data_IF_811405337477
#
_entry.id   IF_811405337477
#
_cell.length_a   1.000
_cell.length_b   1.000
_cell.length_c   1.000
_cell.angle_alpha   90.00
_cell.angle_beta   90.00
_cell.angle_gamma   90.00
#
_symmetry.space_group_name_H-M   'P 1'
#
loop_
_entity.id
_entity.type
_entity.pdbx_description
1 polymer ?
#
# COMPACT_ATOMS: atom_id res chain seq x y z
N UNK A 1 -1.56 -22.78 35.20
CA UNK A 1 -1.15 -22.96 34.77
C UNK A 1 -1.81 -23.15 33.49
N UNK A 2 -1.89 -22.45 32.25
CA UNK A 2 -2.23 -22.13 31.27
C UNK A 2 -1.63 -22.76 29.91
N UNK A 3 -2.87 -23.99 29.24
CA UNK A 3 -3.11 -24.71 28.58
C UNK A 3 -2.29 -23.76 27.15
N UNK A 4 -0.93 -23.26 27.04
CA UNK A 4 -1.04 -22.74 25.80
C UNK A 4 -1.00 -23.78 24.73
N UNK A 5 -1.41 -23.83 23.65
CA UNK A 5 -2.02 -24.25 22.48
C UNK A 5 -0.79 -23.95 21.52
N UNK A 6 0.00 -24.45 21.46
CA UNK A 6 1.16 -24.76 20.76
C UNK A 6 0.87 -24.77 19.33
N UNK A 7 0.17 -25.07 18.72
CA UNK A 7 -0.75 -25.14 17.60
C UNK A 7 -1.30 -23.79 16.90
N UNK A 8 -1.87 -23.17 17.89
CA UNK A 8 -2.44 -21.82 17.67
C UNK A 8 -1.38 -20.65 17.47
N UNK A 9 -0.41 -21.10 18.48
CA UNK A 9 0.93 -19.83 17.87
C UNK A 9 1.40 -20.13 16.83
N UNK A 10 1.79 -21.11 16.23
CA UNK A 10 2.27 -21.48 14.82
C UNK A 10 1.95 -21.09 13.95
N UNK A 11 0.43 -20.89 13.69
CA UNK A 11 -0.53 -19.99 12.96
C UNK A 11 -0.42 -18.57 12.62
N UNK A 12 -0.37 -18.12 14.47
CA UNK A 12 -0.39 -17.03 14.17
C UNK A 12 0.67 -16.05 13.95
N UNK A 13 1.92 -16.53 14.08
CA UNK A 13 3.38 -16.09 13.50
C UNK A 13 3.31 -15.18 11.90
N UNK A 14 2.42 -16.22 11.07
CA UNK A 14 2.56 -15.44 9.65
C UNK A 14 1.96 -14.06 9.62
N UNK A 15 0.46 -14.39 10.00
CA UNK A 15 -0.73 -13.11 10.14
C UNK A 15 0.22 -11.91 11.09
N UNK A 16 0.81 -12.22 12.46
CA UNK A 16 1.36 -10.84 13.12
C UNK A 16 2.64 -10.44 12.15
N UNK A 17 3.59 -11.02 11.32
CA UNK A 17 4.62 -10.35 10.21
C UNK A 17 3.87 -9.96 8.89
N UNK A 18 2.65 -10.09 8.72
CA UNK A 18 1.71 -9.50 7.81
C UNK A 18 1.70 -8.13 8.17
N UNK A 19 0.91 -8.06 9.02
CA UNK A 19 0.57 -6.69 10.03
C UNK A 19 1.56 -5.71 10.41
N UNK A 20 2.89 -6.27 10.56
CA UNK A 20 4.04 -5.42 10.51
C UNK A 20 4.92 -5.54 8.87
N UNK A 21 4.34 -6.06 8.77
CA UNK A 21 4.99 -5.76 7.04
C UNK A 21 3.90 -4.87 6.18
N UNK A 22 3.04 -5.19 6.69
CA UNK A 22 1.22 -4.77 5.55
C UNK A 22 1.47 -2.62 5.53
N UNK A 23 2.00 -2.05 6.47
CA UNK A 23 2.65 -0.44 6.14
C UNK A 23 3.40 -0.14 5.50
N UNK A 24 4.57 -0.97 5.18
CA UNK A 24 5.55 -0.95 4.40
C UNK A 24 4.64 -0.99 2.58
N UNK A 25 4.34 -2.24 2.69
CA UNK A 25 3.96 -2.44 1.26
C UNK A 25 2.91 -1.58 1.02
N UNK A 26 1.99 -1.47 1.34
CA UNK A 26 0.84 0.06 1.38
C UNK A 26 1.89 1.10 1.07
N UNK A 27 2.97 1.52 1.69
CA UNK A 27 3.46 3.11 1.20
C UNK A 27 4.29 2.96 0.12
N UNK A 28 4.54 1.72 -0.15
CA UNK A 28 5.24 1.92 -1.51
C UNK A 28 4.02 1.37 -2.74
N UNK A 29 2.70 1.02 -2.43
CA UNK A 29 1.61 1.25 -3.37
C UNK A 29 0.64 2.05 -3.27
N UNK A 30 0.58 2.74 -2.49
CA UNK A 30 -0.74 3.74 -2.06
C UNK A 30 -0.75 4.97 -3.39
N UNK A 31 0.58 5.54 -3.71
CA UNK A 31 0.88 6.41 -4.83
C UNK A 31 0.32 5.79 -6.15
N UNK A 32 0.85 4.88 -6.78
CA UNK A 32 0.69 4.40 -7.84
C UNK A 32 -0.83 3.76 -7.72
N UNK A 33 -1.37 3.17 -6.99
CA UNK A 33 -3.10 2.42 -6.94
C UNK A 33 -3.38 4.55 -6.25
N UNK A 34 -3.04 5.60 -5.99
CA UNK A 34 -4.27 6.17 -5.52
C UNK A 34 -4.11 7.40 -7.31
N UNK A 35 -2.84 6.83 -7.92
CA UNK A 35 -3.14 7.50 -9.25
C UNK A 35 -4.05 7.25 -10.33
N UNK A 36 -3.92 5.77 -10.10
CA UNK A 36 -4.99 4.94 -10.96
C UNK A 36 -6.64 5.02 -10.47
N UNK A 37 -6.59 5.21 -9.06
CA UNK A 37 -7.75 5.50 -8.74
C UNK A 37 -8.58 6.87 -9.02
N UNK A 38 -7.93 7.49 -8.60
CA UNK A 38 -8.34 8.94 -9.24
C UNK A 38 -8.72 9.12 -10.69
N UNK A 39 -8.41 8.86 -11.71
CA UNK A 39 -8.35 8.52 -12.82
C UNK A 39 -9.15 7.61 -13.55
N UNK A 40 -9.04 6.49 -13.00
CA UNK A 40 -11.05 6.01 -13.11
C UNK A 40 -11.82 5.69 -12.65
N UNK A 41 -11.91 6.69 -11.12
CA UNK A 41 -12.95 6.62 -10.18
C UNK A 41 -12.80 8.45 -9.48
N UNK A 42 -12.28 9.22 -9.66
CA UNK A 42 -11.89 10.91 -9.09
C UNK A 42 -12.02 10.59 -7.74
N UNK A 43 -11.71 9.30 -7.18
CA UNK A 43 -11.72 8.76 -5.83
C UNK A 43 -10.48 8.25 -5.16
N UNK A 44 -9.82 8.19 -4.55
CA UNK A 44 -8.92 7.08 -3.93
C UNK A 44 -9.47 6.43 -2.44
N UNK A 45 -10.62 6.62 -2.08
CA UNK A 45 -10.99 6.39 -0.64
C UNK A 45 -12.46 5.31 -1.15
N UNK A 46 -12.91 5.43 -0.16
CA UNK A 46 -14.31 4.35 0.14
C UNK A 46 -14.61 2.90 0.02
N UNK A 47 -15.35 2.79 -0.35
CA UNK A 47 -15.77 1.04 -0.25
C UNK A 47 -14.88 0.16 -1.53
N UNK A 48 -14.30 0.98 -2.37
CA UNK A 48 -13.30 0.14 -2.85
C UNK A 48 -11.87 -0.01 -2.68
N UNK A 49 -11.59 1.24 -2.34
CA UNK A 49 -10.36 1.17 -1.20
C UNK A 49 -10.18 0.59 -0.21
N UNK A 50 -11.10 0.03 0.48
CA UNK A 50 -11.59 -0.71 2.00
C UNK A 50 -11.14 -2.47 1.05
N UNK A 51 -11.99 -2.48 -0.14
CA UNK A 51 -11.50 -4.19 -0.87
C UNK A 51 -10.33 -4.33 -1.37
N UNK A 52 -9.74 -3.18 -1.80
CA UNK A 52 -8.52 -3.12 -2.46
C UNK A 52 -7.74 -3.19 -1.44
N UNK A 53 -7.23 -3.28 -0.05
CA UNK A 53 -6.86 -3.02 0.76
C UNK A 53 -6.79 -3.97 1.83
N UNK A 54 -7.68 -4.43 2.04
CA UNK A 54 -7.83 -5.80 2.76
C UNK A 54 -7.87 -6.79 1.72
N UNK A 55 -8.10 -6.94 0.07
CA UNK A 55 -7.45 -7.78 -1.00
C UNK A 55 -5.49 -7.82 -0.43
N UNK A 56 -4.96 -6.75 -0.48
CA UNK A 56 -3.91 -6.45 -1.04
C UNK A 56 -3.40 -7.45 0.61
N UNK A 57 -3.94 -6.78 2.11
CA UNK A 57 -3.56 -8.03 2.93
C UNK A 57 -3.87 -9.41 2.97
N UNK A 58 -4.95 -9.26 2.39
CA UNK A 58 -4.94 -10.76 2.31
C UNK A 58 -4.41 -11.80 1.58
N UNK A 59 -3.58 -11.00 -0.06
CA UNK A 59 -2.59 -12.07 -0.40
C UNK A 59 -1.77 -12.08 0.24
N UNK A 60 -1.17 -10.58 1.07
CA UNK A 60 0.34 -11.26 1.56
C UNK A 60 0.45 -11.66 2.95
N UNK A 61 -0.67 -12.07 3.61
CA UNK A 61 -1.14 -12.82 4.65
C UNK A 61 -1.00 -14.50 4.51
N UNK A 62 -1.47 -14.29 3.21
CA UNK A 62 -1.61 -15.80 2.64
C UNK A 62 -0.35 -16.31 2.07
N UNK A 63 0.72 -15.78 1.21
CA UNK A 63 1.59 -15.92 0.75
C UNK A 63 2.83 -16.31 2.25
N UNK A 64 2.85 -15.23 3.48
CA UNK A 64 3.35 -15.39 4.12
C UNK A 64 3.06 -16.70 5.23
N UNK A 65 1.82 -17.15 4.96
CA UNK A 65 1.23 -18.55 5.60
C UNK A 65 1.97 -19.64 4.97
N UNK A 66 2.40 -19.35 3.79
CA UNK A 66 3.00 -20.34 3.09
C UNK A 66 4.51 -20.75 3.32
N UNK A 67 5.03 -19.83 3.38
CA UNK A 67 6.07 -19.54 3.35
C UNK A 67 7.03 -19.52 5.06
N UNK A 68 6.38 -19.04 5.95
CA UNK A 68 6.57 -18.85 6.80
C UNK A 68 6.64 -20.36 8.24
N UNK A 69 7.78 -20.61 8.79
CA UNK A 69 9.05 -20.31 9.12
C UNK A 69 10.45 -20.31 8.03
N UNK A 70 10.80 -19.59 7.97
CA UNK A 70 12.14 -19.46 7.65
C UNK A 70 13.21 -19.97 8.07
N UNK A 71 14.14 -21.26 7.58
CA UNK A 71 15.23 -21.71 8.46
C UNK A 71 16.23 -20.19 8.99
N UNK A 72 16.71 -20.29 9.62
CA UNK A 72 18.19 -19.30 9.72
C UNK A 72 19.03 -19.27 9.04
N UNK A 73 19.53 -20.49 8.81
CA UNK A 73 21.01 -21.20 8.63
C UNK A 73 19.85 -22.40 7.56
N UNK A 74 19.84 -21.76 6.08
CA UNK A 74 19.64 -23.07 5.49
C UNK A 74 20.72 -24.19 5.62
N UNK A 75 21.55 -24.34 5.12
CA UNK A 75 22.61 -24.97 5.15
C UNK A 75 22.44 -26.39 6.42
N UNK A 76 22.60 -25.74 7.42
CA UNK A 76 22.22 -26.84 8.42
C UNK A 76 21.21 -27.17 8.59
N UNK A 77 19.89 -26.54 8.19
CA UNK A 77 18.52 -27.17 8.16
C UNK A 77 18.35 -28.26 7.47
N UNK A 78 18.52 -27.57 6.27
CA UNK A 78 18.75 -28.65 4.97
C UNK A 78 19.86 -29.85 4.94
N UNK A 79 20.40 -29.99 5.99
CA UNK A 79 21.79 -31.52 6.80
C UNK A 79 20.77 -32.16 7.39
N UNK A 80 19.76 -31.88 8.24
CA UNK A 80 19.53 -32.23 9.48
C UNK A 80 18.04 -32.85 8.72
N UNK A 81 17.07 -32.29 8.05
CA UNK A 81 15.89 -32.22 7.88
C UNK A 81 15.99 -32.81 6.41
N UNK A 82 15.41 -34.10 6.10
CA UNK A 82 15.25 -34.88 4.73
C UNK A 82 13.69 -35.12 4.86
N UNK A 83 12.85 -34.64 5.22
CA UNK A 83 11.33 -35.00 5.30
C UNK A 83 10.07 -34.07 4.07
N UNK A 84 10.81 -32.89 3.39
CA UNK A 84 10.93 -32.41 2.26
C UNK A 84 11.06 -32.58 1.23
N UNK A 85 12.29 -33.69 1.12
CA UNK A 85 13.34 -33.87 -0.01
C UNK A 85 12.53 -34.67 -1.17
N UNK A 86 11.29 -35.27 -0.78
CA UNK A 86 10.53 -36.29 -1.91
C UNK A 86 9.20 -35.80 -1.80
N UNK A 87 7.97 -35.11 -2.68
CA UNK A 87 7.04 -34.42 -2.95
C UNK A 87 6.28 -35.53 -2.69
N UNK A 88 5.16 -35.35 -2.00
CA UNK A 88 4.04 -35.88 -2.32
C UNK A 88 2.93 -35.92 -3.07
N UNK A 89 2.72 -37.05 -3.51
CA UNK A 89 2.14 -37.08 -4.87
C UNK A 89 0.64 -37.89 -5.39
N UNK A 90 0.31 -38.35 -3.49
CA UNK A 90 -0.50 -39.62 -3.43
C UNK A 90 -2.13 -38.48 -3.35
N UNK A 91 -2.87 -38.62 -3.94
CA UNK A 91 -4.13 -37.74 -3.73
C UNK A 91 -5.02 -38.24 -2.54
N UNK A 92 -5.49 -37.36 -1.94
CA UNK A 92 -6.57 -37.44 -0.67
C UNK A 92 -6.08 -38.79 0.15
N UNK A 93 -4.22 -38.38 0.72
CA UNK A 93 -3.78 -38.89 1.79
C UNK A 93 -4.15 -38.84 2.76
N UNK A 94 -4.60 -37.06 3.36
CA UNK A 94 -5.20 -36.34 4.53
C UNK A 94 -6.37 -37.33 4.90
N UNK A 95 -7.18 -37.63 4.22
CA UNK A 95 -8.03 -38.67 4.65
C UNK A 95 -7.72 -39.60 5.50
N UNK A 96 -6.72 -40.82 4.78
CA UNK A 96 -6.46 -41.53 5.88
C UNK A 96 -5.55 -41.08 6.74
N UNK A 97 -4.85 -40.57 6.83
CA UNK A 97 -3.81 -39.25 7.97
C UNK A 97 -5.50 -38.73 9.04
N UNK A 98 -5.82 -38.32 9.16
CA UNK A 98 -6.75 -37.69 9.64
C UNK A 98 -7.52 -39.13 10.59
N UNK A 99 -8.17 -39.88 9.60
CA UNK A 99 -8.50 -41.70 10.44
C UNK A 99 -7.60 -41.64 11.54
N UNK A 100 -6.44 -42.19 11.05
CA UNK A 100 -5.33 -42.58 11.64
C UNK A 100 -4.77 -41.78 12.77
N UNK A 101 -4.96 -40.89 12.79
CA UNK A 101 -5.04 -39.69 13.64
C UNK A 101 -6.23 -39.38 15.01
N UNK A 102 -7.15 -39.16 14.51
CA UNK A 102 -8.11 -39.48 15.45
C UNK A 102 -8.35 -41.24 16.54
N UNK A 103 -7.73 -42.14 15.66
CA UNK A 103 -7.49 -43.18 16.68
C UNK A 103 -9.21 -43.66 16.83
N UNK A 104 -10.22 -43.31 16.26
CA UNK A 104 -11.57 -44.06 16.59
C UNK A 104 -12.20 -42.95 17.55
N UNK A 105 -11.76 -42.14 18.07
CA UNK A 105 -12.16 -40.91 19.03
C UNK A 105 -12.75 -39.49 17.76
N UNK A 106 -13.97 -39.59 17.73
CA UNK A 106 -14.93 -38.44 16.80
C UNK A 106 -15.49 -37.35 17.73
N UNK A 107 -15.04 -37.83 19.04
CA UNK A 107 -15.77 -36.76 20.02
C UNK A 107 -15.46 -35.13 19.68
N UNK A 108 -16.14 -34.04 20.53
CA UNK A 108 -15.82 -33.00 20.16
C UNK A 108 -14.32 -32.40 20.31
N UNK A 109 -13.82 -33.26 21.46
CA UNK A 109 -12.57 -32.95 22.11
C UNK A 109 -11.80 -33.57 21.12
N UNK A 110 -11.94 -34.87 20.59
CA UNK A 110 -10.96 -35.12 20.00
C UNK A 110 -10.55 -35.18 18.48
N UNK A 111 -11.73 -34.01 17.89
CA UNK A 111 -11.46 -33.39 16.66
C UNK A 111 -10.81 -31.95 16.85
N UNK A 112 -11.38 -31.21 18.44
CA UNK A 112 -10.55 -30.07 18.55
C UNK A 112 -9.09 -30.29 18.98
N UNK A 113 -8.78 -31.83 19.16
CA UNK A 113 -7.52 -32.02 19.31
C UNK A 113 -6.69 -32.15 18.12
N UNK A 114 -7.27 -32.88 16.59
CA UNK A 114 -6.51 -33.30 15.53
C UNK A 114 -6.18 -32.35 14.91
N UNK A 115 -4.83 -31.97 15.18
CA UNK A 115 -3.81 -31.30 14.23
C UNK A 115 -4.24 -30.84 12.74
N UNK A 116 -4.40 -32.50 12.32
CA UNK A 116 -4.43 -32.63 10.92
C UNK A 116 -6.10 -32.09 10.07
N UNK A 117 -6.79 -32.24 11.20
CA UNK A 117 -8.05 -31.68 10.56
C UNK A 117 -7.70 -30.60 10.76
N UNK A 118 -7.40 -29.65 11.40
CA UNK A 118 -7.27 -28.34 11.25
C UNK A 118 -6.35 -27.85 10.25
N UNK A 119 -5.66 -28.34 9.78
CA UNK A 119 -4.37 -28.25 8.78
C UNK A 119 -5.24 -28.19 7.91
N UNK A 120 -5.63 -29.66 7.53
CA UNK A 120 -6.74 -29.73 6.36
C UNK A 120 -8.00 -28.78 6.15
N UNK A 121 -8.55 -28.15 7.13
CA UNK A 121 -9.93 -27.17 7.05
C UNK A 121 -9.23 -25.79 6.59
N UNK A 122 -7.87 -25.28 7.21
CA UNK A 122 -7.02 -24.13 7.14
C UNK A 122 -6.68 -24.22 5.78
N UNK A 123 -6.21 -25.36 4.84
CA UNK A 123 -5.88 -25.12 3.72
C UNK A 123 -6.56 -24.93 2.46
N UNK A 124 -8.37 -25.48 3.09
CA UNK A 124 -9.30 -25.16 1.95
C UNK A 124 -9.69 -23.39 2.37
N UNK A 125 -9.94 -22.63 3.32
CA UNK A 125 -9.78 -21.43 4.33
C UNK A 125 -9.21 -20.35 3.64
N UNK A 126 -7.49 -21.24 3.51
CA UNK A 126 -6.50 -20.17 2.87
C UNK A 126 -7.31 -19.54 1.43
N UNK A 127 -6.78 -20.34 0.40
CA UNK A 127 -7.83 -19.78 -0.96
C UNK A 127 -9.33 -19.28 -0.95
N UNK A 128 -10.01 -19.69 -0.31
CA UNK A 128 -11.60 -19.03 0.22
C UNK A 128 -11.81 -17.78 -0.28
N UNK A 129 -11.01 -16.91 0.69
CA UNK A 129 -11.34 -15.39 0.62
C UNK A 129 -10.54 -15.28 -1.03
N UNK A 130 -9.63 -15.90 -1.57
CA UNK A 130 -9.75 -15.33 -3.43
C UNK A 130 -10.71 -15.43 -4.41
N UNK A 131 -11.54 -16.67 -4.16
CA UNK A 131 -12.44 -17.07 -4.62
C UNK A 131 -13.44 -16.50 -4.34
N UNK A 132 -14.20 -15.60 -3.42
CA UNK A 132 -15.30 -14.51 -3.04
C UNK A 132 -14.52 -13.07 -3.48
N UNK A 133 -13.05 -12.56 -3.62
CA UNK A 133 -12.92 -11.44 -3.78
C UNK A 133 -12.40 -11.13 -5.65
N UNK A 134 -12.59 -12.62 -5.90
CA UNK A 134 -12.44 -12.16 -7.47
C UNK A 134 -13.54 -12.37 -7.91
N UNK A 135 -14.76 -13.41 -7.70
CA UNK A 135 -16.19 -12.91 -7.60
C UNK A 135 -16.77 -11.54 -8.05
N UNK A 136 -16.31 -11.19 -6.72
CA UNK A 136 -17.01 -9.62 -6.48
C UNK A 136 -16.16 -8.55 -6.84
N UNK A 137 -14.67 -8.67 -7.16
CA UNK A 137 -14.41 -7.36 -7.88
C UNK A 137 -14.07 -7.55 -9.27
N UNK A 138 -14.07 -8.63 -10.02
CA UNK A 138 -14.18 -8.81 -11.67
C UNK A 138 -15.18 -9.64 -11.82
N UNK A 139 -15.49 -9.79 -13.19
CA UNK A 139 -16.41 -10.46 -14.15
C UNK A 139 -16.22 -11.97 -14.40
N UNK A 140 -15.13 -12.41 -13.50
CA UNK A 140 -14.39 -13.82 -13.90
C UNK A 140 -15.59 -15.32 -13.64
N UNK A 141 -16.17 -16.35 -14.50
CA UNK A 141 -16.96 -16.95 -13.76
C UNK A 141 -15.92 -17.93 -12.52
N UNK A 142 -16.76 -18.58 -12.57
CA UNK A 142 -16.42 -20.21 -11.37
C UNK A 142 -14.97 -20.77 -11.71
N UNK A 143 -15.57 -21.35 -12.75
CA UNK A 143 -14.31 -22.02 -13.62
C UNK A 143 -12.79 -21.40 -13.66
N UNK A 144 -13.30 -20.30 -14.05
CA UNK A 144 -11.59 -19.44 -14.40
C UNK A 144 -11.21 -18.87 -12.75
N UNK A 145 -12.11 -17.98 -11.79
CA UNK A 145 -12.08 -18.14 -10.43
C UNK A 145 -10.90 -19.66 -9.89
N UNK A 146 -11.80 -20.70 -10.25
CA UNK A 146 -10.69 -21.86 -9.76
C UNK A 146 -9.70 -22.05 -10.29
N UNK A 147 -9.07 -21.90 -11.77
CA UNK A 147 -8.36 -21.70 -12.36
C UNK A 147 -7.18 -21.13 -11.57
N UNK A 148 -7.62 -19.66 -11.44
CA UNK A 148 -6.38 -18.52 -10.46
C UNK A 148 -6.33 -19.28 -9.01
N UNK A 149 -7.47 -19.88 -8.41
CA UNK A 149 -6.80 -20.60 -7.38
C UNK A 149 -5.96 -21.61 -7.26
N UNK A 150 -6.15 -22.63 -8.23
CA UNK A 150 -5.66 -23.87 -8.49
C UNK A 150 -3.62 -22.98 -9.04
N UNK A 151 -3.87 -22.15 -9.68
CA UNK A 151 -2.54 -21.20 -9.79
C UNK A 151 -1.97 -20.41 -9.10
N UNK A 152 -2.60 -19.80 -8.24
CA UNK A 152 -2.17 -19.49 -6.87
C UNK A 152 -1.47 -20.79 -5.84
N UNK A 153 -2.34 -21.68 -5.60
CA UNK A 153 -1.57 -22.57 -4.94
C UNK A 153 -0.49 -23.77 -5.26
N UNK A 154 -0.55 -23.72 -6.62
CA UNK A 154 0.39 -24.47 -7.28
C UNK A 154 1.85 -23.14 -7.09
N UNK A 155 1.57 -22.19 -7.22
CA UNK A 155 2.32 -20.95 -6.94
C UNK A 155 3.58 -21.44 -5.27
N UNK A 156 2.55 -21.55 -4.84
CA UNK A 156 2.32 -21.72 -3.35
C UNK A 156 3.56 -22.81 -2.95
N UNK A 157 3.16 -24.15 -3.63
CA UNK A 157 3.73 -25.27 -3.87
C UNK A 157 5.51 -25.39 -4.31
N UNK A 158 5.27 -24.83 -5.32
CA UNK A 158 6.29 -24.69 -6.42
C UNK A 158 7.28 -23.77 -5.64
N UNK A 159 6.99 -22.65 -5.06
CA UNK A 159 7.62 -21.57 -4.11
C UNK A 159 8.17 -22.65 -2.81
N UNK A 160 7.62 -23.83 -2.53
CA UNK A 160 8.26 -24.34 -1.13
C UNK A 160 8.80 -25.30 -1.68
N UNK A 161 8.59 -25.98 -3.20
CA UNK A 161 9.40 -27.38 -3.39
C UNK A 161 10.63 -26.51 -3.91
N UNK A 162 11.03 -25.69 -4.60
CA UNK A 162 12.38 -24.96 -4.89
C UNK A 162 12.80 -24.41 -3.95
N UNK A 163 12.22 -24.46 -2.53
CA UNK A 163 12.69 -23.98 -1.86
C UNK A 163 12.94 -22.56 -1.44
N UNK A 164 11.96 -21.93 -1.76
CA UNK A 164 11.62 -20.44 -1.98
C UNK A 164 12.65 -20.34 -2.79
N UNK A 165 12.72 -20.35 -4.21
CA UNK A 165 13.44 -20.13 -5.65
C UNK A 165 14.79 -19.99 -5.96
N UNK A 166 15.58 -21.40 -5.25
CA UNK A 166 16.71 -21.81 -4.97
C UNK A 166 17.45 -21.00 -3.88
N UNK A 167 16.91 -19.80 -3.11
CA UNK A 167 17.32 -19.27 -2.11
C UNK A 167 17.90 -20.19 -0.87
N UNK A 168 17.67 -21.41 -0.51
CA UNK A 168 17.35 -22.23 0.03
C UNK A 168 18.32 -23.53 -0.95
N UNK A 169 18.97 -24.52 -0.57
CA UNK A 169 19.92 -25.52 -0.84
C UNK A 169 18.63 -26.92 -1.10
N UNK A 170 18.03 -26.80 -0.40
CA UNK A 170 16.65 -27.88 -0.27
C UNK A 170 15.01 -27.22 -0.30
N UNK A 171 13.96 -28.13 -0.45
CA UNK A 171 12.66 -27.66 -0.06
C UNK A 171 12.81 -27.97 1.43
N UNK A 172 12.42 -26.73 2.00
CA UNK A 172 12.43 -26.65 3.43
C UNK A 172 11.01 -26.82 3.87
N UNK A 173 9.71 -27.04 3.10
CA UNK A 173 8.61 -27.15 3.17
C UNK A 173 8.15 -28.63 2.39
N UNK A 174 7.17 -29.35 2.69
CA UNK A 174 6.91 -30.74 1.79
C UNK A 174 6.07 -30.08 0.77
N UNK A 175 6.50 -30.23 -0.38
CA UNK A 175 5.43 -30.22 -1.04
C UNK A 175 4.01 -31.36 -1.01
N UNK A 176 2.95 -30.88 -1.94
CA UNK A 176 1.65 -31.48 -1.33
C UNK A 176 0.58 -31.89 -2.41
N UNK A 177 0.50 -32.71 -3.07
CA UNK A 177 -0.88 -32.60 -3.97
C UNK A 177 -2.32 -32.17 -3.39
N UNK A 178 -1.94 -32.84 -2.01
CA UNK A 178 -3.44 -32.99 -0.98
C UNK A 178 -3.80 -31.30 -0.73
N UNK A 179 -2.51 -30.22 -0.79
CA UNK A 179 -2.84 -29.11 -0.08
C UNK A 179 -3.24 -28.46 -1.39
N UNK A 180 -2.71 -28.62 -2.74
CA UNK A 180 -2.94 -28.27 -4.37
C UNK A 180 -4.68 -28.45 -4.47
N UNK A 181 -4.77 -29.41 -3.62
CA UNK A 181 -6.38 -30.06 -4.11
C UNK A 181 -7.24 -29.31 -3.02
N UNK A 182 -6.74 -29.12 -1.77
CA UNK A 182 -7.30 -28.41 -0.75
C UNK A 182 -7.68 -26.64 -0.84
N UNK A 183 -6.74 -26.25 -1.18
CA UNK A 183 -6.56 -24.81 -1.70
C UNK A 183 -7.55 -24.42 -2.42
N UNK A 184 -7.22 -25.05 -3.95
CA UNK A 184 -8.39 -25.02 -4.53
C UNK A 184 -9.51 -25.18 -4.70
N UNK A 185 -9.65 -26.53 -3.87
CA UNK A 185 -11.27 -26.28 -3.47
C UNK A 185 -11.88 -25.25 -2.66
N UNK A 186 -11.06 -24.69 -1.51
CA UNK A 186 -11.06 -23.24 -1.36
C UNK A 186 -11.40 -21.95 -1.86
N UNK A 187 -10.62 -22.04 -3.08
CA UNK A 187 -11.38 -21.36 -3.84
C UNK A 187 -12.27 -21.82 -5.10
N UNK A 188 -13.18 -22.78 -5.69
CA UNK A 188 -14.17 -23.18 -5.90
C UNK A 188 -15.03 -22.85 -4.73
N UNK A 189 -14.90 -23.22 -3.17
CA UNK A 189 -15.90 -22.41 -2.48
C UNK A 189 -16.11 -21.02 -2.20
N UNK A 190 -14.88 -20.44 -2.20
CA UNK A 190 -15.31 -19.13 -2.20
C UNK A 190 -15.68 -18.69 -3.83
N UNK A 191 -15.98 -18.92 -4.97
CA UNK A 191 -16.06 -18.55 -5.82
C UNK A 191 -18.10 -18.69 -6.61
N UNK A 192 -18.59 -19.77 -5.45
CA UNK A 192 -19.63 -20.09 -5.55
C UNK A 192 -20.32 -19.12 -4.10
N UNK A 193 -19.46 -18.87 -3.37
CA UNK A 193 -20.10 -18.20 -2.17
C UNK A 193 -19.92 -16.08 -2.70
N UNK A 194 -19.20 -15.88 -3.46
CA UNK A 194 -18.94 -14.71 -4.13
C UNK A 194 -20.02 -14.12 -4.87
N UNK A 195 -20.79 -15.06 -5.66
CA UNK A 195 -21.87 -14.53 -6.48
C UNK A 195 -23.32 -13.69 -5.43
N UNK A 196 -23.11 -14.45 -4.71
CA UNK A 196 -24.67 -14.34 -3.41
C UNK A 196 -23.82 -13.35 -3.05
N UNK A 197 -22.86 -13.24 -2.72
CA UNK A 197 -22.10 -11.78 -1.57
C UNK A 197 -22.16 -10.67 -2.32
N UNK A 198 -21.85 -10.17 -3.65
CA UNK A 198 -22.62 -9.20 -4.22
C UNK A 198 -23.21 -8.78 -4.46
N UNK A 199 -24.95 -9.56 -4.29
CA UNK A 199 -25.90 -8.56 -4.19
C UNK A 199 -25.85 -7.95 -2.79
N UNK A 200 -24.90 -8.09 -1.83
CA UNK A 200 -25.38 -7.72 -0.03
C UNK A 200 -24.26 -6.56 0.14
N UNK A 201 -23.30 -7.01 -0.54
CA UNK A 201 -21.95 -6.16 -0.30
C UNK A 201 -22.50 -4.63 -1.37
N UNK A 202 -21.69 -3.51 -0.98
CA UNK A 202 -22.04 -2.46 -1.81
C UNK A 202 -21.23 -2.17 -3.35
N UNK A 203 -21.95 -1.99 -4.16
CA UNK A 203 -21.62 -2.08 -5.17
C UNK A 203 -20.16 -1.20 -5.24
N UNK A 204 -19.35 -2.09 -6.66
CA UNK A 204 -18.35 -1.81 -7.42
C UNK A 204 -18.22 -0.50 -8.24
N UNK A 205 -19.06 0.48 -8.57
CA UNK A 205 -19.43 1.59 -9.11
C UNK A 205 -18.10 2.50 -9.92
N UNK A 206 -17.06 2.45 -10.61
CA UNK A 206 -16.55 3.67 -11.16
C UNK A 206 -16.50 4.24 -11.92
N UNK A 207 -17.33 4.31 -12.40
CA UNK A 207 -17.97 5.48 -13.55
C UNK A 207 -19.02 6.46 -12.67
N UNK A 208 -19.84 6.18 -12.11
CA UNK A 208 -20.70 6.81 -10.76
C UNK A 208 -19.98 7.29 -9.58
N UNK A 209 -18.56 6.75 -9.02
CA UNK A 209 -17.79 7.69 -8.63
C UNK A 209 -17.43 8.57 -9.21
N UNK A 210 -16.56 8.60 -10.49
CA UNK A 210 -16.03 9.33 -11.42
C UNK A 210 -16.93 10.61 -11.71
N UNK A 211 -18.31 10.56 -12.27
CA UNK A 211 -19.13 11.72 -12.19
C UNK A 211 -19.71 12.69 -10.98
N UNK A 212 -19.30 11.54 -9.66
CA UNK A 212 -19.63 12.78 -8.51
C UNK A 212 -18.13 13.13 -8.00
N UNK A 213 -17.15 12.66 -8.06
CA UNK A 213 -16.31 12.88 -7.38
C UNK A 213 -14.83 13.45 -8.39
N UNK A 214 -15.02 13.98 -9.87
CA UNK A 214 -13.80 13.94 -10.84
C UNK A 214 -13.89 15.70 -10.27
N UNK A 215 -14.94 16.20 -10.39
CA UNK A 215 -14.36 18.10 -9.91
C UNK A 215 -14.21 18.29 -8.33
N UNK A 216 -14.38 16.94 -7.49
CA UNK A 216 -13.85 17.24 -6.49
C UNK A 216 -12.40 17.38 -5.54
N UNK A 217 -12.11 18.67 -5.10
CA UNK A 217 -10.70 18.92 -4.40
C UNK A 217 -10.82 18.66 -3.13
N UNK A 218 -10.78 16.89 -2.92
CA UNK A 218 -10.72 16.19 -1.78
C UNK A 218 -9.42 16.45 -0.66
N UNK A 219 -9.45 16.38 0.63
CA UNK A 219 -8.01 16.62 1.45
C UNK A 219 -7.40 15.40 1.13
N UNK A 220 -7.82 14.03 0.68
CA UNK A 220 -7.11 12.84 0.63
C UNK A 220 -6.38 13.08 -0.92
N UNK A 221 -7.20 13.64 -1.88
CA UNK A 221 -6.25 14.08 -3.17
C UNK A 221 -5.77 14.71 -2.83
N UNK A 222 -5.49 16.26 -2.10
CA UNK A 222 -4.27 16.78 -1.68
C UNK A 222 -3.27 16.57 -1.13
N UNK A 223 -3.22 15.25 0.23
CA UNK A 223 -2.50 14.48 0.53
C UNK A 223 -1.76 13.25 -0.59
N UNK A 224 -2.64 12.93 -1.38
CA UNK A 224 -1.92 11.93 -2.48
C UNK A 224 -0.84 12.86 -3.37
N UNK A 225 -1.47 13.72 -3.47
CA UNK A 225 -0.57 14.55 -4.72
C UNK A 225 0.44 15.07 -3.93
N UNK A 226 0.85 15.62 -2.82
CA UNK A 226 1.52 15.71 -1.71
C UNK A 226 2.88 15.08 -1.27
N UNK A 227 1.99 13.76 -1.27
CA UNK A 227 2.82 12.59 -1.51
C UNK A 227 4.12 12.31 -2.37
N UNK A 228 2.90 12.35 -3.44
CA UNK A 228 3.67 11.83 -5.06
C UNK A 228 4.69 12.97 -5.22
N UNK A 229 4.44 14.69 -4.48
CA UNK A 229 5.22 15.52 -5.06
C UNK A 229 6.28 15.10 -4.25
N UNK A 230 6.76 14.82 -2.78
CA UNK A 230 7.46 14.50 -2.12
C UNK A 230 8.64 13.46 -2.51
N UNK A 231 7.58 12.33 -2.51
CA UNK A 231 8.57 10.66 -3.44
C UNK A 231 9.31 11.40 -4.81
N UNK A 232 8.80 12.25 -5.40
CA UNK A 232 9.23 12.16 -7.12
C UNK A 232 10.45 13.30 -6.70
N UNK A 233 10.38 14.04 -5.79
CA UNK A 233 11.00 15.32 -5.07
C UNK A 233 12.75 14.20 -4.47
N UNK A 234 12.25 13.54 -3.65
CA UNK A 234 13.47 12.74 -2.77
C UNK A 234 13.71 11.83 -3.84
N UNK A 235 13.08 11.31 -5.06
CA UNK A 235 13.38 10.19 -5.78
C UNK A 235 14.57 10.81 -6.75
N UNK A 236 14.39 12.10 -7.14
CA UNK A 236 15.03 13.29 -7.84
C UNK A 236 16.36 13.70 -7.52
N UNK A 237 16.15 14.05 -5.85
CA UNK A 237 17.46 14.32 -5.52
C UNK A 237 18.31 13.38 -5.28
N UNK A 238 17.72 11.94 -4.73
CA UNK A 238 18.86 10.87 -4.47
C UNK A 238 19.16 10.27 -5.75
N UNK A 239 18.94 10.17 -6.89
CA UNK A 239 19.40 10.34 -8.64
C UNK A 239 20.61 11.71 -8.99
N UNK A 240 19.84 12.86 -8.42
CA UNK A 240 21.26 13.96 -8.66
C UNK A 240 22.18 13.79 -7.67
N UNK A 241 22.12 13.19 -6.56
CA UNK A 241 23.18 12.83 -5.58
C UNK A 241 24.03 11.75 -5.82
N UNK A 242 23.53 10.66 -6.45
CA UNK A 242 24.09 9.47 -6.77
C UNK A 242 25.02 10.11 -8.28
N UNK A 243 23.98 10.88 -9.16
CA UNK A 243 25.27 11.29 -10.55
C UNK A 243 26.33 12.10 -10.12
N UNK A 244 26.10 13.25 -9.00
CA UNK A 244 27.72 14.16 -8.52
C UNK A 244 28.35 12.75 -8.21
N UNK A 245 28.01 11.95 -7.25
CA UNK A 245 29.12 10.80 -6.16
C UNK A 245 29.81 9.77 -7.82
N UNK A 246 29.13 9.53 -8.71
CA UNK A 246 29.61 9.17 -10.11
C UNK A 246 30.39 9.44 -10.56
N UNK A 247 30.54 11.00 -10.52
CA UNK A 247 31.55 11.61 -11.33
C UNK A 247 32.47 12.81 -10.13
N UNK A 248 32.48 11.86 -9.06
CA UNK A 248 33.78 12.47 -8.22
C UNK A 248 33.50 13.36 -7.76
N UNK A 249 32.55 14.35 -8.15
CA UNK A 249 31.93 15.83 -7.73
C UNK A 249 31.84 16.08 -5.53
N UNK A 250 32.51 16.88 -5.57
CA UNK A 250 32.38 17.21 -4.02
C UNK A 250 30.77 17.53 -3.44
N UNK A 251 30.64 16.71 -2.35
CA UNK A 251 29.02 16.70 -2.18
C UNK A 251 29.03 17.53 -0.56
N UNK A 252 30.20 17.98 -0.91
CA UNK A 252 30.15 19.30 0.78
C UNK A 252 28.45 20.28 0.84
N UNK A 253 28.16 20.76 -0.44
CA UNK A 253 27.32 21.87 -0.17
C UNK A 253 26.33 21.69 -1.50
N UNK A 254 25.89 20.50 -0.90
CA UNK A 254 24.19 19.71 -0.37
C UNK A 254 22.94 21.10 -0.86
N UNK A 255 23.09 21.52 0.14
CA UNK A 255 21.80 23.13 0.07
C UNK A 255 22.09 22.91 -1.14
N UNK A 256 22.90 23.93 -2.08
CA UNK A 256 22.64 24.56 -3.71
C UNK A 256 21.54 23.69 -4.48
N UNK A 257 22.00 22.26 -4.82
CA UNK A 257 20.97 21.17 -5.86
C UNK A 257 20.01 21.28 -4.91
N UNK A 258 19.78 21.01 -3.81
CA UNK A 258 18.08 20.75 -2.69
C UNK A 258 17.39 21.89 -3.27
N UNK A 259 18.06 23.24 -2.99
CA UNK A 259 16.99 24.83 -3.61
C UNK A 259 16.84 24.59 -4.90
N UNK A 260 18.25 24.24 -5.74
CA UNK A 260 17.73 24.40 -7.19
C UNK A 260 16.71 23.72 -7.86
N UNK A 261 16.91 22.30 -7.21
CA UNK A 261 15.84 21.29 -7.91
C UNK A 261 14.20 21.14 -7.17
N UNK A 262 14.28 22.50 -5.95
CA UNK A 262 12.76 22.32 -5.29
C UNK A 262 12.54 23.80 -5.80
N UNK A 263 13.04 24.51 -6.28
CA UNK A 263 12.51 25.87 -7.46
C UNK A 263 12.22 25.20 -8.18
N UNK A 264 12.69 24.40 -9.22
CA UNK A 264 12.21 24.09 -10.56
C UNK A 264 11.14 23.03 -10.13
N UNK A 265 10.77 22.01 -9.26
CA UNK A 265 9.63 21.34 -8.89
C UNK A 265 8.65 22.24 -8.33
N UNK A 266 8.52 22.95 -7.56
CA UNK A 266 7.40 23.40 -7.06
C UNK A 266 7.26 24.86 -7.36
N UNK A 267 8.29 25.69 -8.32
CA UNK A 267 7.66 26.98 -8.33
C UNK A 267 7.97 27.08 -9.93
N UNK A 268 8.89 26.98 -10.88
CA UNK A 268 9.30 27.03 -12.28
C UNK A 268 8.08 26.25 -12.99
N UNK A 269 8.05 24.83 -12.50
CA UNK A 269 7.24 23.67 -13.14
C UNK A 269 6.08 24.06 -13.21
N UNK A 270 5.41 24.53 -11.49
CA UNK A 270 3.76 24.74 -11.80
C UNK A 270 3.66 26.34 -12.13
N UNK A 271 4.29 27.29 -12.24
CA UNK A 271 4.41 28.77 -13.00
C UNK A 271 3.97 28.28 -14.26
N UNK A 272 4.91 27.48 -14.94
CA UNK A 272 4.79 26.98 -16.34
C UNK A 272 3.10 25.79 -17.08
N UNK A 273 2.95 25.18 -15.81
CA UNK A 273 1.98 24.20 -16.38
C UNK A 273 0.72 23.86 -15.43
N UNK A 274 0.76 25.06 -14.17
CA UNK A 274 -0.37 25.34 -13.91
C UNK A 274 -0.48 23.95 -12.14
N UNK A 275 0.86 22.97 -12.70
CA UNK A 275 0.49 21.95 -11.83
C UNK A 275 1.92 21.54 -11.30
N UNK A 276 2.29 21.25 -10.74
CA UNK A 276 3.67 20.42 -9.86
C UNK A 276 3.12 18.88 -10.12
N UNK A 277 4.39 17.86 -10.54
CA UNK A 277 4.22 16.53 -10.97
C UNK A 277 3.11 15.56 -9.95
N UNK A 278 3.35 15.68 -8.90
CA UNK A 278 2.78 15.02 -7.61
C UNK A 278 0.93 15.50 -7.93
N UNK A 279 0.62 16.82 -7.94
CA UNK A 279 -0.87 17.62 -8.33
C UNK A 279 -1.05 16.97 -9.75
N UNK A 280 -0.48 16.78 -10.86
CA UNK A 280 -0.64 16.38 -12.23
C UNK A 280 -1.31 15.13 -11.73
N UNK A 281 -0.37 14.14 -11.40
CA UNK A 281 -0.50 12.73 -11.25
C UNK A 281 -2.36 12.18 -10.62
N UNK A 282 -2.31 13.35 -9.48
CA UNK A 282 -3.89 13.38 -8.74
C UNK A 282 -4.83 14.05 -9.94
N UNK A 283 -4.65 14.84 -10.33
CA UNK A 283 -5.52 15.52 -11.47
C UNK A 283 -5.80 16.94 -10.76
N UNK A 284 -4.78 17.13 -10.24
CA UNK A 284 -4.90 18.85 -9.82
C UNK A 284 -4.19 20.06 -9.78
N UNK A 285 -4.63 21.06 -10.28
CA UNK A 285 -4.12 22.06 -10.43
C UNK A 285 -3.62 23.45 -9.36
N UNK A 286 -3.31 24.40 -9.49
CA UNK A 286 -2.76 25.23 -8.60
C UNK A 286 -2.92 27.04 -9.60
N UNK A 287 -4.11 27.76 -8.78
CA UNK A 287 -4.54 28.66 -9.57
C UNK A 287 -4.78 29.84 -8.89
N UNK A 288 -4.55 30.92 -9.37
CA UNK A 288 -5.23 32.26 -8.42
C UNK A 288 -6.66 32.28 -8.50
N UNK A 289 -7.26 32.65 -7.08
CA UNK A 289 -8.35 32.91 -6.82
C UNK A 289 -9.73 34.05 -8.24
N UNK A 290 -8.62 34.52 -8.80
CA UNK A 290 -9.58 35.39 -9.98
C UNK A 290 -9.03 34.55 -11.31
N UNK A 291 -8.83 33.07 -11.43
CA UNK A 291 -8.58 32.15 -12.14
C UNK A 291 -7.61 32.51 -13.11
N UNK A 292 -6.81 33.03 -13.47
CA UNK A 292 -5.31 33.47 -13.92
C UNK A 292 -4.34 32.03 -13.14
N UNK A 293 -3.58 32.33 -13.76
CA UNK A 293 -2.17 31.30 -13.53
C UNK A 293 -1.32 31.61 -12.53
N UNK A 294 -0.84 30.97 -10.91
CA UNK A 294 -0.21 31.60 -10.28
C UNK A 294 1.30 31.68 -10.55
N UNK A 295 1.35 32.93 -10.18
CA UNK A 295 2.22 33.60 -10.53
C UNK A 295 4.41 32.61 -9.93
N UNK A 296 5.44 33.18 -10.02
CA UNK A 296 6.50 32.31 -9.37
C UNK A 296 6.68 32.69 -7.46
N UNK A 297 5.98 34.18 -7.40
CA UNK A 297 6.64 34.30 -5.96
C UNK A 297 5.20 34.19 -4.95
N UNK A 298 3.80 33.83 -5.63
CA UNK A 298 2.79 33.35 -4.82
C UNK A 298 3.11 31.83 -4.78
N UNK A 299 3.50 31.19 -5.78
CA UNK A 299 3.73 29.73 -5.59
C UNK A 299 5.31 29.22 -4.53
N UNK A 300 6.17 30.30 -4.62
CA UNK A 300 7.27 29.86 -3.50
C UNK A 300 6.87 30.30 -2.17
N UNK A 301 5.80 31.45 -2.20
CA UNK A 301 5.39 31.63 -0.97
C UNK A 301 4.66 30.49 -0.38
N UNK A 302 3.62 30.25 -1.34
CA UNK A 302 2.88 28.92 -1.08
C UNK A 302 3.67 27.56 -0.76
N UNK A 303 4.49 27.19 -1.44
CA UNK A 303 5.44 25.98 -1.42
C UNK A 303 6.21 26.20 0.14
N UNK A 304 6.57 27.43 0.47
CA UNK A 304 7.69 27.53 1.41
C UNK A 304 6.65 27.46 3.02
N UNK A 305 5.59 27.95 2.84
CA UNK A 305 4.26 27.47 3.87
C UNK A 305 3.87 26.30 3.98
N UNK A 306 3.81 25.68 3.32
CA UNK A 306 3.55 24.18 3.16
C UNK A 306 4.37 23.30 3.33
N UNK A 307 5.92 23.48 3.20
CA UNK A 307 6.75 22.86 3.19
C UNK A 307 7.69 23.05 4.40
N UNK A 308 7.27 24.16 5.02
CA UNK A 308 7.94 24.41 6.33
C UNK A 308 8.85 23.36 7.40
N UNK A 309 8.33 22.36 7.58
CA UNK A 309 8.14 21.20 8.60
C UNK A 309 9.37 20.48 8.07
N UNK A 310 9.37 20.24 6.86
CA UNK A 310 10.26 19.43 6.11
C UNK A 310 11.80 20.69 6.31
N UNK A 311 11.74 21.93 5.69
CA UNK A 311 12.85 22.68 5.81
C UNK A 311 13.58 22.84 6.61
N UNK A 312 12.38 23.14 7.79
CA UNK A 312 13.02 23.93 8.98
C UNK A 312 13.62 22.76 10.12
N UNK A 313 12.84 21.70 9.46
CA UNK A 313 14.13 20.21 9.96
C UNK A 313 15.62 19.90 9.45
N UNK A 314 15.33 20.48 8.20
CA UNK A 314 16.65 20.26 7.38
C UNK A 314 17.53 21.13 8.06
N UNK A 315 17.32 22.93 8.22
CA UNK A 315 17.71 23.30 8.66
C UNK A 315 18.36 23.03 9.95
N UNK A 316 17.97 22.99 11.15
CA UNK A 316 17.87 21.95 12.05
C UNK A 316 18.89 20.82 12.55
N UNK A 317 18.93 20.38 11.64
CA UNK A 317 19.67 18.80 11.54
C UNK A 317 21.02 19.91 10.50
N UNK A 318 21.07 20.30 10.32
CA UNK A 318 22.42 21.16 9.49
C UNK A 318 22.77 22.34 11.00
N UNK A 319 22.54 22.59 11.60
CA UNK A 319 23.20 22.95 13.19
C UNK A 319 23.91 21.70 13.58
N UNK A 320 25.19 22.16 13.89
CA UNK A 320 26.43 21.04 14.50
C UNK A 320 26.42 21.08 15.91
N UNK A 321 26.26 22.26 16.17
CA UNK A 321 26.37 22.35 18.11
C UNK A 321 25.23 23.22 18.49
N UNK A 322 23.98 22.99 19.65
CA UNK A 322 23.00 23.95 19.71
C UNK A 322 22.94 24.93 21.13
N UNK A 323 24.36 25.33 20.89
CA UNK A 323 24.72 26.58 21.77
C UNK A 323 24.25 27.51 22.09
N UNK A 324 23.19 27.17 22.36
CA UNK A 324 21.99 28.31 22.20
C UNK A 324 22.10 29.54 23.25
N UNK A 325 23.11 29.60 24.59
CA UNK A 325 23.75 30.41 25.37
C UNK A 325 24.43 31.90 24.36
N UNK A 326 25.24 31.00 23.65
CA UNK A 326 26.39 32.09 22.64
C UNK A 326 25.25 31.98 21.18
N UNK A 327 24.62 31.37 20.89
CA UNK A 327 23.70 31.77 20.05
C UNK A 327 22.08 31.72 20.03
N UNK A 328 21.33 32.36 20.60
CA UNK A 328 20.29 32.81 20.95
C UNK A 328 19.10 32.66 19.73
N UNK A 329 19.66 33.15 18.48
CA UNK A 329 19.17 33.16 17.13
C UNK A 329 18.19 31.39 16.66
N UNK A 330 19.11 30.53 17.46
CA UNK A 330 18.83 29.21 16.86
C UNK A 330 17.56 28.30 17.77
N UNK A 331 17.54 29.24 18.55
CA UNK A 331 15.57 29.18 19.64
C UNK A 331 14.62 29.01 18.49
N UNK A 332 14.62 30.47 17.57
CA UNK A 332 14.30 30.65 16.32
C UNK A 332 13.67 29.68 15.39
N UNK A 333 14.65 28.64 15.04
CA UNK A 333 14.26 27.23 14.67
C UNK A 333 13.28 26.46 14.89
N UNK A 334 13.77 26.32 16.71
CA UNK A 334 12.70 25.47 17.23
C UNK A 334 11.56 26.51 17.49
N UNK A 335 11.19 27.25 17.32
CA UNK A 335 9.94 28.23 17.43
C UNK A 335 9.23 28.04 16.06
N UNK A 336 10.33 28.07 15.25
CA UNK A 336 9.51 27.91 13.74
C UNK A 336 9.04 26.67 13.68
N UNK A 337 9.51 25.60 13.83
CA UNK A 337 9.23 24.15 13.60
C UNK A 337 7.81 23.70 14.57
N UNK A 338 7.93 24.22 15.72
CA UNK A 338 6.72 24.46 16.58
C UNK A 338 5.08 24.98 15.87
N UNK A 339 5.32 26.09 15.14
CA UNK A 339 4.37 27.41 14.55
C UNK A 339 4.82 26.40 13.15
N UNK A 340 5.18 25.88 12.49
CA UNK A 340 5.01 25.45 11.25
C UNK A 340 4.42 24.23 11.43
N UNK A 341 4.50 23.27 12.28
CA UNK A 341 3.89 22.28 12.45
C UNK A 341 2.40 22.50 13.15
N UNK A 342 1.99 23.28 13.76
CA UNK A 342 0.82 23.87 14.14
C UNK A 342 0.36 24.67 13.06
N UNK A 343 0.78 25.42 11.84
CA UNK A 343 0.10 25.70 10.86
C UNK A 343 -0.12 24.58 9.39
N UNK A 344 0.83 23.65 9.37
CA UNK A 344 1.10 22.69 8.32
C UNK A 344 0.28 21.88 8.81
N UNK A 345 0.39 20.97 10.28
CA UNK A 345 0.00 19.77 10.69
C UNK A 345 -1.49 19.54 11.10
N UNK A 346 -1.84 21.02 11.62
CA UNK A 346 -3.03 21.40 13.00
C UNK A 346 -4.31 22.36 11.49
N UNK A 347 -3.92 23.22 11.49
CA UNK A 347 -4.18 24.63 11.17
C UNK A 347 -5.15 24.23 9.66
N UNK A 348 -3.85 23.51 9.00
CA UNK A 348 -4.05 23.41 7.10
C UNK A 348 -5.41 22.17 7.57
N UNK A 349 -5.03 21.27 7.96
CA UNK A 349 -6.59 20.03 7.79
C UNK A 349 -7.92 20.77 8.42
N UNK A 350 -7.52 21.36 9.43
CA UNK A 350 -9.28 22.22 10.01
C UNK A 350 -9.74 23.00 9.44
N UNK A 351 -8.64 23.57 9.02
CA UNK A 351 -9.54 24.97 7.68
C UNK A 351 -9.84 24.21 6.65
N UNK A 352 -9.14 23.38 5.62
CA UNK A 352 -9.51 22.82 4.18
C UNK A 352 -11.07 22.04 4.81
N UNK A 353 -11.14 21.81 6.16
CA UNK A 353 -12.86 20.57 6.66
C UNK A 353 -13.87 21.14 7.26
N UNK A 354 -13.15 22.55 7.52
CA UNK A 354 -14.44 23.35 8.51
C UNK A 354 -14.41 24.46 8.11
N UNK A 355 -13.64 25.21 7.39
CA UNK A 355 -13.95 26.06 6.66
C UNK A 355 -14.79 26.76 6.03
N UNK A 356 -15.57 27.63 5.64
CA UNK A 356 -16.58 28.07 4.27
C UNK A 356 -15.98 28.47 3.04
N UNK A 357 -14.85 28.30 3.31
CA UNK A 357 -14.01 28.36 1.95
C UNK A 357 -13.67 27.02 1.54
N UNK A 358 -13.32 26.47 2.80
CA UNK A 358 -12.27 24.99 2.63
C UNK A 358 -10.84 25.04 1.87
N UNK A 359 -10.59 26.15 2.16
CA UNK A 359 -9.13 27.07 1.83
C UNK A 359 -7.93 26.87 2.95
N UNK A 360 -6.57 26.11 2.56
CA UNK A 360 -6.08 26.00 4.16
C UNK A 360 -4.98 27.49 4.15
N UNK A 361 -4.12 27.69 5.20
CA UNK A 361 -3.84 29.02 5.54
C UNK A 361 -2.69 30.17 4.28
N UNK A 362 -1.88 28.70 4.26
CA UNK A 362 -0.84 29.52 2.50
C UNK A 362 -1.74 29.59 1.35
N UNK A 363 -3.18 29.02 1.42
CA UNK A 363 -3.71 29.02 -0.03
C UNK A 363 -4.94 30.46 0.41
N UNK A 364 -5.11 31.23 1.53
CA UNK A 364 -5.38 32.16 1.63
C UNK A 364 -4.24 33.28 1.65
N UNK A 365 -3.39 33.29 2.27
CA UNK A 365 -2.60 34.28 2.01
C UNK A 365 -1.51 34.65 0.91
N UNK A 366 -1.61 33.49 -0.02
CA UNK A 366 -1.25 33.26 -1.41
C UNK A 366 -2.58 33.72 -2.74
N UNK A 367 -3.62 33.64 -2.00
CA UNK A 367 -4.65 33.94 -3.07
C UNK A 367 -4.72 33.15 -4.35
N UNK A 368 -4.43 31.61 -3.70
CA UNK A 368 -4.00 30.75 -4.83
C UNK A 368 -5.44 29.67 -3.73
N UNK A 369 -5.79 28.87 -5.27
CA UNK A 369 -6.67 27.56 -4.73
C UNK A 369 -6.38 26.16 -5.77
N UNK A 370 -6.67 25.26 -5.07
CA UNK A 370 -6.39 23.76 -5.98
C UNK A 370 -7.59 23.89 -6.58
N UNK A 371 -7.57 23.16 -8.12
CA UNK A 371 -8.82 23.31 -8.84
C UNK A 371 -8.73 21.94 -9.34
N UNK A 372 -9.46 20.87 -9.86
CA UNK A 372 -9.37 20.13 -10.07
C UNK A 372 -9.64 19.78 -11.55
N UNK A 373 -8.72 19.00 -12.24
CA UNK A 373 -8.61 18.87 -13.98
C UNK A 373 -9.55 17.58 -14.19
N UNK A 374 -10.92 18.21 -14.52
CA UNK A 374 -12.20 17.78 -15.29
C UNK A 374 -11.29 17.62 -16.71
N UNK A 375 -11.17 15.71 -16.98
CA UNK A 375 -11.48 16.04 -18.12
C UNK A 375 -13.01 15.61 -18.67
N UNK A 376 -13.41 16.48 -19.72
CA UNK A 376 -14.14 16.92 -20.29
C UNK A 376 -14.56 15.30 -21.41
N UNK A 377 -15.78 14.99 -20.95
CA UNK A 377 -16.28 14.15 -21.76
C UNK A 377 -16.30 13.75 -22.95
N UNK A 378 -16.15 13.45 -23.99
CA UNK A 378 -15.85 13.72 -25.41
C UNK A 378 -17.49 13.54 -26.07
N UNK A 379 -18.46 12.64 -24.68
CA UNK A 379 -19.95 12.67 -25.59
C UNK A 379 -21.00 13.89 -25.01
N UNK A 380 -20.64 14.61 -23.85
CA UNK A 380 -20.93 15.82 -23.98
C UNK A 380 -20.80 17.21 -24.84
N UNK A 381 -20.19 17.15 -25.86
CA UNK A 381 -20.14 18.02 -27.33
C UNK A 381 -21.07 17.60 -28.26
N UNK A 382 -22.22 16.98 -28.24
CA UNK A 382 -23.13 17.51 -29.21
C UNK A 382 -23.80 18.12 -28.96
N UNK A 383 -23.97 19.47 -29.90
CA UNK A 383 -24.51 20.57 -29.88
C UNK A 383 -25.92 20.08 -30.41
N UNK A 384 -27.02 20.37 -29.01
CA UNK A 384 -28.69 19.97 -29.38
C UNK A 384 -28.45 20.87 -30.61
N UNK A 385 -29.91 20.35 -31.75
CA UNK A 385 -30.34 20.96 -33.03
C UNK A 385 -31.29 22.55 -32.40
#
# INVERSE_FOLDING_TARGET
MGYKFPVVETFLLPVATALWVFPLVVLVVMVPVAVVSYRRRGRAGGWTAVVFYSFLFYLLAAFLQTIIPLPRDGGAYCTAHHYASTPQLRPFEFVDIIRQRARGDWSLTGILHNGVLWSTALNVILLLPLGILLRYTTKLGIVATTAVGFGASLFFELTQLTGLWFIYPCAYRLFSVDDLILNTAGAFVGALLGGPLRRILPELAPKRDLERYADKVTVTRRLFALAADLAGFALLLAFSFGLLRLFDQPTEHQGLPVITVGLVWFVLNPALTGSTLGKRAMLLRVERTNGRRAGPLALLVRYAVLLSPLWLAWLALSVDVWAIADHPERLLILVGIVLSFFVVGVWTPLAVFFSDDHRAPYEQLTRTINVAIVRANPASTSPSP
#
